data_IF_025249255185
#
_entry.id   IF_025249255185
#
_cell.length_a   1.000
_cell.length_b   1.000
_cell.length_c   1.000
_cell.angle_alpha   90.00
_cell.angle_beta   90.00
_cell.angle_gamma   90.00
#
_symmetry.space_group_name_H-M   'P 1'
#
loop_
_entity.id
_entity.type
_entity.pdbx_description
1 polymer ?
#
# COMPACT_ATOMS: atom_id res chain seq x y z
N UNK A 1 -9.77 4.78 -16.75
CA UNK A 1 -8.54 5.73 -16.97
C UNK A 1 -8.96 6.05 -15.24
N UNK A 2 -7.65 5.22 -14.78
CA UNK A 2 -7.96 5.98 -13.38
C UNK A 2 -6.85 7.06 -13.18
N UNK A 3 -6.32 7.84 -12.11
CA UNK A 3 -5.99 9.05 -11.98
C UNK A 3 -4.22 8.71 -12.35
N UNK A 4 -3.61 7.77 -12.66
CA UNK A 4 -2.47 6.87 -12.67
C UNK A 4 -2.78 5.86 -14.19
N UNK A 5 -2.04 6.68 -15.59
CA UNK A 5 -2.09 6.73 -16.27
C UNK A 5 -1.05 5.12 -16.74
N UNK A 6 -1.35 4.52 -18.51
CA UNK A 6 -0.66 3.29 -18.50
C UNK A 6 -0.49 2.06 -16.70
N UNK A 7 -0.84 1.76 -16.83
CA UNK A 7 -0.46 0.31 -15.64
C UNK A 7 1.29 0.17 -15.36
N UNK A 8 0.92 1.48 -14.53
CA UNK A 8 2.54 1.43 -13.85
C UNK A 8 2.17 1.74 -12.17
N UNK A 9 3.05 1.96 -11.22
CA UNK A 9 3.11 2.10 -9.84
C UNK A 9 2.71 1.03 -9.19
N UNK A 10 1.78 2.29 -7.78
CA UNK A 10 0.93 1.08 -6.96
C UNK A 10 -0.19 0.67 -7.85
N UNK A 11 -0.47 1.36 -8.55
CA UNK A 11 -2.04 0.70 -9.34
C UNK A 11 -1.89 -0.97 -10.16
N UNK A 12 -0.54 -1.19 -10.92
CA UNK A 12 -0.07 -1.94 -11.19
C UNK A 12 0.02 -3.09 -10.51
N UNK A 13 1.15 -2.70 -9.58
CA UNK A 13 1.33 -3.28 -8.39
C UNK A 13 0.10 -3.89 -7.46
N UNK A 14 -0.75 -3.07 -7.19
CA UNK A 14 -2.06 -3.78 -6.19
C UNK A 14 -2.70 -4.49 -7.11
N UNK A 15 -3.32 -4.35 -8.27
CA UNK A 15 -3.70 -5.25 -9.07
C UNK A 15 -2.99 -6.62 -9.01
N UNK A 16 -1.38 -6.87 -9.01
CA UNK A 16 -1.00 -8.51 -9.21
C UNK A 16 -0.97 -8.37 -7.46
N UNK A 17 -0.76 -7.47 -6.58
CA UNK A 17 -1.54 -7.81 -4.89
C UNK A 17 -2.69 -9.06 -4.99
N UNK A 18 -3.62 -7.98 -5.60
CA UNK A 18 -5.06 -8.54 -5.55
C UNK A 18 -5.08 -9.97 -6.60
N UNK A 19 -4.68 -10.39 -7.49
CA UNK A 19 -4.29 -11.30 -8.70
C UNK A 19 -3.78 -12.39 -7.38
N UNK A 20 -2.76 -12.48 -7.07
CA UNK A 20 -1.71 -12.89 -5.91
C UNK A 20 -3.13 -13.76 -4.79
N UNK A 21 -4.13 -13.02 -4.21
CA UNK A 21 -4.91 -13.40 -3.51
C UNK A 21 -5.63 -14.32 -3.81
N UNK A 22 -6.03 -14.93 -5.19
CA UNK A 22 -6.77 -16.09 -5.43
C UNK A 22 -5.88 -17.05 -6.36
N UNK A 23 -4.49 -16.52 -6.67
CA UNK A 23 -3.64 -17.39 -7.58
C UNK A 23 -2.44 -18.14 -7.08
N UNK A 24 -2.45 -17.48 -5.82
CA UNK A 24 -0.97 -17.43 -5.00
C UNK A 24 -0.41 -19.16 -5.31
N UNK A 25 0.74 -19.42 -6.17
CA UNK A 25 1.47 -20.34 -5.35
C UNK A 25 2.03 -20.61 -4.19
N UNK A 26 1.29 -21.92 -3.62
CA UNK A 26 2.22 -21.92 -2.09
C UNK A 26 3.50 -21.53 -2.06
N UNK A 27 3.87 -20.70 -0.80
CA UNK A 27 5.01 -20.22 -0.23
C UNK A 27 5.61 -18.74 -1.40
N UNK A 28 4.83 -17.93 -1.49
CA UNK A 28 5.09 -16.70 -2.61
C UNK A 28 5.33 -15.86 -0.88
N UNK A 29 6.26 -15.35 -0.76
CA UNK A 29 6.37 -13.91 0.36
C UNK A 29 5.07 -13.43 0.67
N UNK A 30 4.56 -12.77 -0.89
CA UNK A 30 3.58 -11.99 -0.27
C UNK A 30 1.91 -12.80 0.13
N UNK A 31 1.46 -14.10 -0.71
CA UNK A 31 0.86 -14.87 0.21
C UNK A 31 0.78 -15.41 1.09
N UNK A 32 2.45 -15.58 2.11
CA UNK A 32 2.44 -15.35 3.33
C UNK A 32 2.37 -14.18 4.45
N UNK A 33 2.66 -13.23 4.02
CA UNK A 33 2.26 -11.68 4.51
C UNK A 33 0.45 -12.09 4.64
N UNK A 34 0.48 -12.39 3.26
CA UNK A 34 -1.50 -11.80 3.51
C UNK A 34 -2.20 -13.35 4.79
N UNK A 35 -1.70 -13.99 4.71
CA UNK A 35 -2.00 -15.30 5.46
C UNK A 35 -1.83 -14.70 6.77
N UNK A 36 -0.62 -14.17 7.35
CA UNK A 36 -0.14 -13.79 9.02
C UNK A 36 -0.17 -12.41 8.89
N UNK A 37 -2.09 -12.09 9.25
CA UNK A 37 -2.58 -10.56 9.65
C UNK A 37 -1.49 -10.29 10.76
N UNK A 38 -0.88 -10.59 11.74
CA UNK A 38 0.05 -9.98 13.18
C UNK A 38 0.83 -9.66 12.51
N UNK A 39 1.42 -10.39 11.62
CA UNK A 39 3.22 -10.39 10.87
C UNK A 39 2.37 -8.79 10.11
N UNK A 40 1.51 -8.29 9.65
CA UNK A 40 1.59 -7.81 8.20
C UNK A 40 1.60 -6.64 9.58
N UNK A 41 0.44 -6.51 10.38
CA UNK A 41 0.44 -5.25 10.73
C UNK A 41 1.43 -4.89 11.88
N UNK A 42 2.54 -5.71 12.19
CA UNK A 42 3.82 -5.39 12.82
C UNK A 42 4.94 -4.59 11.92
N UNK A 43 4.51 -5.15 10.44
CA UNK A 43 5.40 -4.58 9.39
C UNK A 43 5.38 -3.08 9.15
N UNK A 44 3.80 -3.00 8.88
CA UNK A 44 3.23 -1.30 9.02
C UNK A 44 3.27 -0.85 10.14
N UNK A 45 3.43 -1.03 11.16
CA UNK A 45 3.64 -0.58 12.47
C UNK A 45 5.65 0.19 12.29
N UNK A 46 6.69 -1.13 12.06
CA UNK A 46 7.69 -0.87 11.72
C UNK A 46 7.56 0.19 11.09
N UNK A 47 7.36 -0.19 9.58
CA UNK A 47 8.19 1.53 8.67
C UNK A 47 7.63 2.45 8.55
N UNK A 48 6.49 2.16 9.92
CA UNK A 48 5.42 4.36 9.69
C UNK A 48 6.69 4.36 10.87
N UNK A 49 7.52 3.41 11.87
CA UNK A 49 8.05 3.94 12.76
C UNK A 49 9.61 4.38 11.83
N UNK A 50 10.25 3.71 11.25
CA UNK A 50 11.51 3.79 10.60
C UNK A 50 11.09 5.30 9.72
N UNK A 51 10.17 5.67 8.93
CA UNK A 51 9.81 6.82 7.76
C UNK A 51 9.85 8.13 9.09
N UNK A 52 9.21 7.98 9.98
CA UNK A 52 9.29 9.05 11.13
C UNK A 52 10.72 9.27 11.76
N UNK A 53 11.67 8.22 11.39
CA UNK A 53 12.95 8.20 12.25
C UNK A 53 14.06 8.66 10.89
N UNK A 54 13.54 8.55 9.41
CA UNK A 54 14.76 8.61 8.81
C UNK A 54 15.04 10.16 8.60
N UNK A 55 16.60 10.10 8.26
CA UNK A 55 17.36 11.56 8.62
C UNK A 55 18.06 11.85 7.34
N UNK A 56 18.12 10.97 6.06
CA UNK A 56 18.25 10.94 4.98
C UNK A 56 17.35 11.24 3.90
N UNK A 57 17.27 12.12 2.47
CA UNK A 57 16.34 12.10 1.76
C UNK A 57 16.05 10.60 0.99
N UNK A 58 17.05 9.43 1.07
CA UNK A 58 17.09 8.13 0.45
C UNK A 58 16.47 7.50 1.39
N UNK A 59 17.09 7.62 2.85
CA UNK A 59 15.75 6.71 3.76
C UNK A 59 14.53 7.28 3.77
N UNK A 60 13.95 8.03 3.89
CA UNK A 60 12.49 8.64 3.53
C UNK A 60 11.93 8.21 2.30
N UNK A 61 12.50 7.92 1.01
CA UNK A 61 12.35 7.38 0.00
C UNK A 61 11.59 6.14 0.33
N UNK A 62 12.39 5.10 1.07
CA UNK A 62 12.43 3.89 0.80
C UNK A 62 11.84 3.43 2.18
N UNK A 63 11.46 3.80 3.40
CA UNK A 63 10.70 3.72 4.25
C UNK A 63 9.12 4.10 3.57
N UNK A 64 8.94 5.25 3.20
CA UNK A 64 7.41 5.45 2.27
C UNK A 64 7.65 4.29 1.22
N UNK A 65 8.34 3.28 0.44
CA UNK A 65 7.97 2.80 -0.42
C UNK A 65 7.31 1.43 0.48
N UNK A 66 8.89 1.32 1.31
CA UNK A 66 8.26 -0.08 1.97
C UNK A 66 6.70 0.02 2.81
N UNK A 67 6.18 1.09 3.30
CA UNK A 67 5.16 1.66 4.11
C UNK A 67 3.89 1.07 3.15
N UNK A 68 4.31 2.01 1.95
CA UNK A 68 3.23 2.06 0.87
C UNK A 68 2.77 0.67 0.59
N UNK A 69 3.92 -0.35 0.44
CA UNK A 69 4.22 -1.67 -0.10
C UNK A 69 3.42 -2.45 1.19
N UNK A 70 3.70 -2.80 2.02
CA UNK A 70 2.63 -3.23 3.41
C UNK A 70 1.51 -2.71 3.10
N UNK A 71 1.17 -1.58 2.79
CA UNK A 71 -0.21 -0.76 2.86
C UNK A 71 -1.10 -1.39 1.84
N UNK A 72 -0.70 -1.99 0.67
CA UNK A 72 -1.57 -2.22 -0.57
C UNK A 72 -1.41 -3.80 -0.15
N UNK A 73 -0.11 -4.58 0.33
CA UNK A 73 -0.62 -6.45 0.57
C UNK A 73 -1.63 -6.65 1.64
N UNK A 74 -2.02 -5.34 2.89
CA UNK A 74 -3.01 -4.90 3.43
C UNK A 74 -4.74 -4.98 3.10
N UNK A 75 -4.33 -3.67 2.23
CA UNK A 75 -5.47 -3.88 1.36
C UNK A 75 -5.85 -5.12 0.40
N UNK A 76 -5.15 -5.71 -0.49
CA UNK A 76 -5.50 -7.19 -1.00
C UNK A 76 -5.81 -7.92 -0.30
N UNK A 77 -5.25 -8.09 0.79
CA UNK A 77 -5.58 -9.40 1.69
C UNK A 77 -6.91 -8.83 2.64
N UNK A 78 -7.77 -7.88 2.74
CA UNK A 78 -8.78 -7.68 2.68
C UNK A 78 -9.78 -7.89 1.31
N UNK A 79 -9.32 -7.49 0.15
CA UNK A 79 -10.00 -7.81 -1.07
C UNK A 79 -10.57 -6.18 -0.90
N UNK A 80 -9.89 -4.96 -0.65
CA UNK A 80 -10.46 -3.66 -1.14
C UNK A 80 -9.38 -2.98 -2.35
N UNK A 81 -10.11 -2.68 -3.06
CA UNK A 81 -9.37 -1.69 -4.27
C UNK A 81 -8.54 -0.40 -4.06
N UNK A 82 -7.63 -0.33 -4.92
CA UNK A 82 -6.91 0.95 -4.39
C UNK A 82 -7.91 2.12 -5.05
N UNK A 83 -8.48 1.67 -5.76
CA UNK A 83 -9.57 2.89 -6.29
C UNK A 83 -10.47 3.50 -5.26
N UNK A 84 -10.67 2.50 -4.42
CA UNK A 84 -11.12 2.59 -3.38
C UNK A 84 -10.77 4.14 -2.07
N UNK A 85 -9.40 3.60 -2.09
CA UNK A 85 -8.30 4.52 -0.85
C UNK A 85 -8.51 5.94 -2.14
N UNK A 86 -8.07 5.90 -3.11
CA UNK A 86 -7.79 7.00 -4.15
C UNK A 86 -9.19 7.90 -3.84
N UNK A 87 -10.67 7.39 -3.89
CA UNK A 87 -11.92 7.83 -3.67
C UNK A 87 -12.05 8.67 -2.09
N UNK A 88 -11.46 7.79 -1.44
CA UNK A 88 -11.10 8.47 -0.01
C UNK A 88 -9.92 9.81 0.24
N UNK A 89 -8.80 9.38 -0.35
CA UNK A 89 -8.00 10.18 -0.95
C UNK A 89 -8.56 11.70 -1.08
N UNK A 90 -8.90 11.67 -2.38
CA UNK A 90 -10.15 13.08 -3.25
C UNK A 90 -10.89 13.72 -2.63
N UNK A 91 -11.55 12.46 -1.55
CA UNK A 91 -12.45 13.51 -0.60
C UNK A 91 -11.63 14.49 0.73
N UNK A 92 -10.53 13.96 0.38
CA UNK A 92 -9.48 14.74 1.85
C UNK A 92 -9.19 15.87 1.32
N UNK A 93 -8.73 15.78 0.07
CA UNK A 93 -7.74 16.70 -0.75
C UNK A 93 -9.37 17.80 -0.77
N UNK A 94 -10.45 18.01 -1.07
CA UNK A 94 -11.44 18.90 -1.21
C UNK A 94 -11.50 19.06 -0.24
N UNK A 95 -11.91 18.92 0.62
CA UNK A 95 -11.46 18.95 2.22
C UNK A 95 -10.73 20.01 2.76
N UNK A 96 -9.46 19.77 2.12
CA UNK A 96 -8.69 20.56 2.31
C UNK A 96 -8.63 22.06 1.88
N UNK A 97 -8.70 22.06 0.47
CA UNK A 97 -8.78 23.04 -0.05
C UNK A 97 -10.41 24.11 0.13
N UNK A 98 -11.06 23.56 0.86
CA UNK A 98 -11.89 24.20 1.19
C UNK A 98 -11.48 25.03 2.92
N UNK A 99 -10.86 24.60 3.50
CA UNK A 99 -10.29 25.57 4.21
C UNK A 99 -9.17 26.54 4.63
N UNK A 100 -8.57 26.47 3.18
CA UNK A 100 -7.32 27.48 2.65
C UNK A 100 -8.28 28.44 1.66
#
# INVERSE_FOLDING_TARGET
RTCFGEDAGLGRLHRRLLARRSDAPEGSYTARLMAEPTRLAAKVTEEAGELNGAASRDEVVWEAADLLYFTLVRLAAEGIGLDEVERHLDRRERRVRRRD
#
